data_IF_149562114467
#
_entry.id   IF_149562114467
#
_cell.length_a   1.000
_cell.length_b   1.000
_cell.length_c   1.000
_cell.angle_alpha   90.00
_cell.angle_beta   90.00
_cell.angle_gamma   90.00
#
_symmetry.space_group_name_H-M   'P 1'
#
loop_
_entity.id
_entity.type
_entity.pdbx_description
1 polymer ?
#
# COMPACT_ATOMS: atom_id res chain seq x y z
N UNK A 1 -11.16 40.86 0.51
CA UNK A 1 -11.44 41.23 1.73
C UNK A 1 -13.03 40.14 2.44
N UNK A 2 -13.44 39.85 1.45
CA UNK A 2 -14.73 38.68 2.05
C UNK A 2 -14.76 36.67 1.32
N UNK A 3 -13.33 36.95 0.29
CA UNK A 3 -12.99 35.50 0.49
C UNK A 3 -12.79 34.89 1.81
N UNK A 4 -11.58 35.63 2.56
CA UNK A 4 -11.23 35.26 3.56
C UNK A 4 -12.21 34.86 4.66
N UNK A 5 -13.09 35.78 4.89
CA UNK A 5 -14.20 34.95 5.88
C UNK A 5 -14.76 33.56 5.41
N UNK A 6 -15.10 33.50 4.33
CA UNK A 6 -15.83 31.90 3.75
C UNK A 6 -14.95 30.95 4.09
N UNK A 7 -13.36 31.02 3.99
CA UNK A 7 -12.88 30.21 4.12
C UNK A 7 -11.96 29.67 5.51
N UNK A 8 -12.65 30.71 6.43
CA UNK A 8 -12.35 30.41 7.76
C UNK A 8 -13.65 30.09 8.49
N UNK A 9 -14.47 30.23 7.98
CA UNK A 9 -15.46 29.48 8.60
C UNK A 9 -16.12 27.77 7.57
N UNK A 10 -15.31 27.83 6.40
CA UNK A 10 -15.31 26.44 6.20
C UNK A 10 -14.40 25.48 6.64
N UNK A 11 -13.01 26.10 7.21
CA UNK A 11 -11.94 25.77 7.73
C UNK A 11 -12.88 25.07 9.19
N UNK A 12 -13.60 25.64 9.81
CA UNK A 12 -14.17 25.55 10.93
C UNK A 12 -15.27 24.80 10.56
N UNK A 13 -15.75 24.33 10.09
CA UNK A 13 -16.94 23.46 9.77
C UNK A 13 -16.39 22.32 9.35
N UNK A 14 -15.29 22.33 8.59
CA UNK A 14 -14.55 21.19 8.33
C UNK A 14 -13.87 20.00 9.41
N UNK A 15 -13.24 21.23 10.21
CA UNK A 15 -12.64 20.82 11.74
C UNK A 15 -13.39 20.17 13.22
N UNK A 16 -15.15 21.44 13.13
CA UNK A 16 -15.61 20.85 13.81
C UNK A 16 -16.18 19.26 13.29
N UNK A 17 -16.31 19.05 12.13
CA UNK A 17 -16.96 17.68 11.68
C UNK A 17 -16.08 16.60 11.80
N UNK A 18 -14.58 16.83 11.78
CA UNK A 18 -14.07 15.61 12.31
C UNK A 18 -13.39 15.51 13.21
N UNK A 19 -13.57 16.87 14.11
CA UNK A 19 -13.75 16.35 16.23
C UNK A 19 -15.16 15.52 16.36
N UNK A 20 -16.21 16.04 16.00
CA UNK A 20 -17.24 15.15 15.76
C UNK A 20 -16.64 13.45 15.52
N UNK A 21 -16.46 13.27 14.48
CA UNK A 21 -15.55 11.90 13.85
C UNK A 21 -14.85 11.38 15.08
N UNK A 22 -13.99 11.97 15.27
CA UNK A 22 -12.87 11.47 16.18
C UNK A 22 -13.95 11.19 17.56
N UNK A 23 -14.76 11.96 18.00
CA UNK A 23 -15.27 11.89 19.33
C UNK A 23 -15.89 10.59 19.17
N UNK A 24 -17.05 10.35 18.51
CA UNK A 24 -18.10 9.50 17.99
C UNK A 24 -17.33 7.87 17.82
N UNK A 25 -15.80 8.15 17.14
CA UNK A 25 -15.22 6.93 16.99
C UNK A 25 -14.61 7.05 18.44
N UNK A 26 -14.26 7.76 19.63
CA UNK A 26 -13.21 7.03 20.65
C UNK A 26 -14.49 6.48 21.50
N UNK A 27 -15.86 6.83 21.47
CA UNK A 27 -16.99 6.50 22.51
C UNK A 27 -17.45 4.93 22.29
N UNK A 28 -17.51 4.64 20.26
CA UNK A 28 -18.18 3.05 20.67
C UNK A 28 -16.79 1.83 20.58
N UNK A 29 -15.83 2.15 21.00
CA UNK A 29 -14.72 1.22 20.90
C UNK A 29 -14.41 0.72 19.74
N UNK A 30 -13.53 -0.09 19.26
CA UNK A 30 -12.87 -0.73 17.85
C UNK A 30 -14.12 -1.33 17.19
N UNK A 31 -14.79 -0.87 16.70
CA UNK A 31 -16.15 -1.32 15.99
C UNK A 31 -15.59 -2.62 14.55
N UNK A 32 -16.19 -3.43 14.21
CA UNK A 32 -15.74 -4.47 12.76
C UNK A 32 -15.73 -3.58 11.68
N UNK A 33 -16.67 -2.34 11.65
CA UNK A 33 -16.84 -1.59 10.72
C UNK A 33 -15.30 -0.41 10.29
N UNK A 34 -14.60 -0.50 11.23
CA UNK A 34 -13.27 0.17 11.08
C UNK A 34 -12.10 -0.45 10.40
N UNK A 35 -12.41 -1.80 11.12
CA UNK A 35 -11.31 -2.65 10.59
C UNK A 35 -11.96 -2.98 8.76
N UNK A 36 -13.09 -2.88 8.39
CA UNK A 36 -13.61 -3.06 7.63
C UNK A 36 -13.53 -1.86 6.57
N UNK A 37 -13.53 -0.91 6.93
CA UNK A 37 -13.28 0.34 5.89
C UNK A 37 -11.83 0.29 5.45
N UNK A 38 -10.93 0.15 6.68
CA UNK A 38 -9.39 0.09 6.66
C UNK A 38 -9.22 -0.73 5.19
N UNK A 39 -9.79 -2.18 5.33
CA UNK A 39 -9.14 -3.26 4.47
C UNK A 39 -9.61 -2.90 3.06
N UNK A 40 -11.67 -2.02 2.78
CA UNK A 40 -11.53 -1.64 1.65
C UNK A 40 -10.82 -0.61 0.99
N UNK A 41 -10.12 0.54 2.31
CA UNK A 41 -9.47 1.10 1.58
C UNK A 41 -8.01 0.49 1.18
N UNK A 42 -7.40 -0.82 1.97
CA UNK A 42 -6.23 -0.86 1.19
C UNK A 42 -6.05 -1.33 -0.30
N UNK A 43 -7.51 -2.30 -0.23
CA UNK A 43 -7.72 -2.66 -1.49
C UNK A 43 -7.98 -1.53 -2.65
N UNK A 44 -8.69 -0.66 -3.00
CA UNK A 44 -8.40 0.65 -3.51
C UNK A 44 -6.93 0.78 -4.00
N UNK A 45 -6.25 0.97 -2.42
CA UNK A 45 -4.75 1.40 -3.44
C UNK A 45 -4.16 0.45 -3.92
N UNK A 46 -3.98 -0.99 -3.53
CA UNK A 46 -3.97 -1.92 -4.32
C UNK A 46 -3.90 -2.07 -5.63
N UNK A 47 -5.20 -1.79 -5.95
CA UNK A 47 -5.71 -1.56 -7.32
C UNK A 47 -5.16 -0.59 -7.97
N UNK A 48 -4.94 0.54 -7.68
CA UNK A 48 -4.92 1.86 -7.87
C UNK A 48 -3.05 1.67 -8.05
N UNK A 49 -2.36 0.83 -7.43
CA UNK A 49 -0.93 0.42 -8.02
C UNK A 49 -0.95 -0.12 -8.73
N UNK A 50 -1.41 -1.18 -9.32
CA UNK A 50 -1.73 -2.27 -10.41
C UNK A 50 -1.93 -1.04 -11.60
N UNK A 51 -2.63 0.29 -11.42
CA UNK A 51 -3.21 0.47 -12.57
C UNK A 51 -2.08 1.41 -12.63
N UNK A 52 -1.21 2.19 -12.04
CA UNK A 52 0.02 2.74 -12.05
C UNK A 52 1.41 2.11 -12.56
N UNK A 53 0.73 0.92 -12.26
CA UNK A 53 1.82 -0.18 -13.03
C UNK A 53 1.54 -0.88 -14.27
N UNK A 54 0.61 -0.45 -14.82
CA UNK A 54 0.23 -0.68 -16.36
C UNK A 54 0.70 0.38 -17.01
N UNK A 55 1.76 -0.60 -18.28
CA UNK A 55 2.38 0.44 -19.05
C UNK A 55 1.55 1.27 -20.08
N UNK A 56 1.87 2.57 -19.78
CA UNK A 56 1.07 3.17 -21.20
C UNK A 56 1.75 3.61 -22.41
N UNK A 57 1.25 2.79 -23.36
CA UNK A 57 2.15 3.55 -24.40
C UNK A 57 2.39 5.40 -24.95
N UNK A 58 3.42 5.88 -24.82
CA UNK A 58 3.39 7.08 -24.73
C UNK A 58 3.59 8.12 -26.08
N UNK A 59 4.15 6.92 -26.76
CA UNK A 59 4.77 7.16 -28.36
C UNK A 59 5.23 5.82 -29.17
N UNK A 60 5.46 5.60 -30.63
CA UNK A 60 5.87 4.63 -31.02
C UNK A 60 7.17 3.44 -30.40
N UNK A 61 7.51 4.56 -29.43
CA UNK A 61 8.97 3.81 -29.10
C UNK A 61 9.42 3.68 -27.71
N UNK A 62 8.19 4.18 -26.72
CA UNK A 62 8.15 4.60 -25.21
C UNK A 62 7.01 4.69 -25.17
N UNK A 63 7.25 3.12 -24.04
CA UNK A 63 5.59 3.04 -22.92
C UNK A 63 6.71 3.53 -21.45
N UNK A 64 5.44 4.31 -20.34
CA UNK A 64 6.00 4.98 -19.32
C UNK A 64 4.74 3.91 -18.29
N UNK A 65 5.34 3.79 -17.01
CA UNK A 65 4.56 3.34 -15.40
C UNK A 65 4.72 4.26 -14.38
N UNK A 66 4.10 4.94 -14.11
CA UNK A 66 4.30 6.20 -12.62
C UNK A 66 4.42 5.82 -11.80
N UNK A 67 6.02 5.00 -11.77
CA UNK A 67 6.33 3.92 -10.39
C UNK A 67 6.44 4.04 -9.31
N UNK A 68 6.78 5.60 -8.98
CA UNK A 68 6.71 6.25 -7.97
C UNK A 68 5.61 6.29 -7.52
N UNK A 69 4.97 6.45 -7.69
CA UNK A 69 3.07 6.51 -7.59
C UNK A 69 3.01 5.01 -7.17
N UNK A 70 2.87 4.48 -7.99
CA UNK A 70 2.86 2.83 -7.57
C UNK A 70 3.53 2.22 -5.87
N UNK A 71 4.99 2.72 -5.74
CA UNK A 71 5.64 2.64 -4.83
C UNK A 71 4.94 2.89 -3.42
N UNK A 72 4.42 4.06 -3.80
CA UNK A 72 3.62 4.78 -2.63
C UNK A 72 2.58 3.87 -2.03
N UNK A 73 1.71 4.13 -3.24
CA UNK A 73 0.55 3.85 -3.32
C UNK A 73 0.49 2.00 -3.04
N UNK A 74 1.20 1.06 -3.46
CA UNK A 74 1.67 0.03 -2.57
C UNK A 74 1.69 -0.01 -1.20
N UNK A 75 2.76 0.76 -0.90
CA UNK A 75 3.63 0.63 0.65
C UNK A 75 2.20 0.85 1.42
N UNK A 76 1.39 1.82 1.48
CA UNK A 76 0.54 2.27 1.96
C UNK A 76 -0.82 1.37 2.11
N UNK A 77 -0.86 0.80 1.00
CA UNK A 77 -1.44 -0.18 0.59
C UNK A 77 -1.51 -1.59 1.71
N UNK A 78 0.01 -1.99 1.90
CA UNK A 78 0.23 -2.94 3.12
C UNK A 78 0.10 -2.22 4.12
N UNK A 79 0.37 -1.33 4.61
CA UNK A 79 0.26 -0.50 5.89
C UNK A 79 -1.36 -0.58 6.18
N UNK A 80 -2.27 -0.02 5.38
CA UNK A 80 -3.64 -0.57 5.60
C UNK A 80 -4.21 -1.63 5.89
N UNK A 81 -3.61 -3.20 4.93
CA UNK A 81 -3.93 -4.36 5.49
C UNK A 81 -3.14 -4.73 6.62
N UNK A 82 -2.19 -4.34 7.48
CA UNK A 82 -1.92 -4.84 8.37
C UNK A 82 -2.35 -4.29 9.54
N UNK A 83 -2.75 -2.79 9.16
CA UNK A 83 -4.18 -2.02 10.60
C UNK A 83 -5.37 -2.81 10.62
N UNK A 84 -5.56 -2.92 9.09
CA UNK A 84 -6.84 -3.70 9.15
C UNK A 84 -7.38 -5.12 9.93
N UNK A 85 -5.90 -5.77 9.41
CA UNK A 85 -6.04 -6.80 10.74
C UNK A 85 -5.45 -6.48 12.37
N UNK A 86 -4.90 -5.65 12.58
CA UNK A 86 -4.62 -5.04 13.84
C UNK A 86 -5.85 -4.84 14.40
N UNK A 87 -6.48 -4.42 13.80
CA UNK A 87 -7.96 -3.53 14.43
C UNK A 87 -9.18 -4.75 14.65
N UNK A 88 -9.04 -5.30 13.73
CA UNK A 88 -9.79 -7.09 13.99
C UNK A 88 -9.72 -7.77 14.82
N UNK A 89 -8.19 -7.69 15.14
CA UNK A 89 -7.46 -8.07 16.20
C UNK A 89 -7.71 -7.67 17.56
N UNK A 90 -8.57 -6.77 17.64
CA UNK A 90 -8.71 -5.69 18.72
C UNK A 90 -7.29 -5.17 19.85
N UNK A 91 -6.52 -5.21 18.61
CA UNK A 91 -5.02 -4.31 18.74
C UNK A 91 -4.35 -3.60 17.98
N UNK A 92 -5.01 -2.20 17.98
CA UNK A 92 -4.52 -1.12 16.69
C UNK A 92 -3.10 -0.95 16.95
N UNK A 93 -2.77 -1.08 15.73
CA UNK A 93 -1.16 -0.34 16.12
C UNK A 93 -1.40 1.18 15.53
N UNK A 94 -0.46 1.55 15.88
CA UNK A 94 0.15 2.89 15.47
C UNK A 94 1.43 3.32 14.87
N UNK A 95 1.48 4.32 13.96
CA UNK A 95 2.83 4.57 13.58
C UNK A 95 2.68 3.99 12.16
N UNK A 96 3.54 3.46 11.23
CA UNK A 96 3.70 3.36 9.70
C UNK A 96 4.69 2.45 9.47
N UNK A 97 5.61 2.13 10.50
CA UNK A 97 6.84 1.32 10.48
C UNK A 97 6.34 -0.32 10.14
N UNK A 98 6.25 -1.13 8.93
CA UNK A 98 5.66 -2.41 8.32
C UNK A 98 6.22 -3.25 9.04
N UNK A 99 7.32 -3.40 9.92
CA UNK A 99 8.23 -4.54 10.27
C UNK A 99 7.44 -4.62 11.61
N UNK A 100 7.43 -3.51 12.15
CA UNK A 100 6.91 -3.28 13.75
C UNK A 100 4.98 -3.48 13.34
N UNK A 101 4.21 -3.30 12.57
CA UNK A 101 3.28 -3.38 12.43
C UNK A 101 3.15 -4.96 12.19
N UNK A 102 3.62 -5.72 11.02
CA UNK A 102 3.74 -6.76 10.92
C UNK A 102 3.98 -7.81 12.19
N UNK A 103 4.71 -7.70 13.06
CA UNK A 103 5.46 -8.17 14.20
C UNK A 103 4.30 -8.02 14.93
N UNK A 104 3.36 -7.55 15.28
CA UNK A 104 2.35 -6.92 15.71
C UNK A 104 1.14 -7.67 16.25
N UNK A 105 1.08 -8.04 14.63
CA UNK A 105 -0.25 -8.80 14.33
C UNK A 105 -0.20 -10.46 14.66
N UNK A 106 -1.29 -11.38 14.85
CA UNK A 106 -1.18 -12.47 15.37
C UNK A 106 -0.38 -13.70 14.85
N UNK A 107 0.21 -14.54 14.99
CA UNK A 107 1.27 -15.64 14.54
C UNK A 107 0.17 -16.30 13.60
N UNK A 108 -1.39 -16.50 13.21
CA UNK A 108 -1.69 -17.27 12.07
C UNK A 108 -2.17 -16.16 11.02
N UNK A 109 -2.22 -14.86 11.49
CA UNK A 109 -2.36 -14.03 10.20
C UNK A 109 -0.75 -13.66 9.44
N UNK A 110 0.61 -13.76 10.26
CA UNK A 110 1.91 -13.94 9.90
C UNK A 110 2.05 -14.98 9.36
N UNK A 111 1.75 -16.18 9.88
CA UNK A 111 1.37 -17.68 8.47
C UNK A 111 1.18 -17.38 7.45
N UNK A 112 -0.14 -17.25 7.49
CA UNK A 112 -0.92 -17.13 6.16
C UNK A 112 -0.57 -16.29 5.31
N UNK A 113 0.24 -15.32 5.53
CA UNK A 113 0.57 -14.00 4.68
C UNK A 113 2.11 -14.69 4.12
N UNK A 114 2.62 -15.16 5.40
CA UNK A 114 3.90 -16.03 5.27
C UNK A 114 4.01 -17.51 3.73
N UNK A 115 2.94 -17.69 3.99
CA UNK A 115 2.87 -19.17 2.95
C UNK A 115 2.30 -18.94 1.71
N UNK A 116 1.82 -17.18 1.51
CA UNK A 116 1.22 -16.93 0.50
C UNK A 116 2.43 -16.09 -0.23
N UNK A 117 2.96 -15.08 0.34
CA UNK A 117 4.50 -14.86 0.19
C UNK A 117 5.49 -16.12 -0.54
N UNK A 118 5.73 -17.30 0.15
CA UNK A 118 6.48 -18.53 -0.25
C UNK A 118 5.70 -18.83 -1.65
N UNK A 119 4.92 -18.97 -1.81
CA UNK A 119 3.81 -19.80 -3.15
C UNK A 119 3.90 -18.39 -4.14
N UNK A 120 4.08 -17.15 -3.94
CA UNK A 120 4.55 -15.81 -5.53
C UNK A 120 6.10 -16.08 -5.55
N UNK A 121 6.65 -16.40 -4.72
CA UNK A 121 8.00 -16.04 -4.57
C UNK A 121 9.19 -16.82 -4.21
N UNK A 122 8.71 -17.85 -4.10
CA UNK A 122 9.66 -18.80 -3.72
C UNK A 122 10.67 -18.30 -2.46
N UNK A 123 10.35 -17.20 -1.57
CA UNK A 123 10.78 -16.64 -0.71
C UNK A 123 10.49 -17.10 0.45
N UNK A 124 11.48 -18.26 1.96
CA UNK A 124 10.46 -18.58 2.95
C UNK A 124 10.21 -17.20 4.13
N UNK A 125 9.62 -17.08 5.05
CA UNK A 125 9.64 -16.30 6.08
C UNK A 125 10.42 -15.52 6.77
N UNK A 126 11.92 -16.12 6.85
CA UNK A 126 13.06 -15.36 7.28
C UNK A 126 13.74 -13.96 5.87
N UNK A 127 13.51 -14.94 4.62
CA UNK A 127 13.51 -14.17 3.65
C UNK A 127 12.06 -12.94 3.55
N UNK A 128 10.91 -13.12 3.80
CA UNK A 128 9.97 -12.36 4.05
C UNK A 128 10.23 -10.74 5.11
N UNK A 129 10.90 -11.42 6.07
CA UNK A 129 10.92 -10.66 7.11
C UNK A 129 12.30 -9.77 6.84
N UNK A 130 13.40 -10.03 6.30
CA UNK A 130 14.28 -9.42 5.41
C UNK A 130 13.89 -8.48 4.29
N UNK A 131 12.73 -8.66 3.61
CA UNK A 131 12.26 -7.92 2.67
C UNK A 131 11.60 -6.65 3.32
N UNK A 132 10.64 -7.33 4.19
CA UNK A 132 9.48 -6.05 4.95
C UNK A 132 10.48 -5.34 5.74
N UNK A 133 11.71 -5.89 6.11
CA UNK A 133 12.86 -4.27 6.76
C UNK A 133 13.22 -3.59 5.93
N UNK A 134 13.28 -3.71 4.46
CA UNK A 134 13.87 -2.91 3.25
C UNK A 134 12.28 -2.32 2.70
N UNK A 135 11.30 -2.88 2.85
CA UNK A 135 10.15 -2.05 2.94
C UNK A 135 9.50 -0.99 3.53
N UNK A 136 10.04 -1.07 4.93
CA UNK A 136 9.36 -0.45 6.26
C UNK A 136 9.23 0.89 6.61
N UNK A 137 9.88 1.99 5.63
CA UNK A 137 9.76 2.88 5.58
C UNK A 137 9.42 3.20 3.77
N UNK A 138 9.05 2.63 2.99
CA UNK A 138 9.14 2.91 1.21
C UNK A 138 8.10 3.82 1.19
N UNK A 139 7.01 4.09 2.29
CA UNK A 139 6.21 5.31 1.86
C UNK A 139 6.46 6.89 2.04
N UNK A 140 7.54 6.86 3.67
CA UNK A 140 8.18 7.88 3.97
C UNK A 140 9.15 7.92 2.96
N UNK A 141 10.10 7.38 2.39
CA UNK A 141 11.01 7.44 1.81
C UNK A 141 10.97 8.02 0.26
N UNK A 142 10.04 6.81 -0.48
CA UNK A 142 9.79 7.89 -1.30
C UNK A 142 8.76 8.67 -1.70
N UNK A 143 8.09 9.48 -0.62
CA UNK A 143 7.93 10.61 -0.94
C UNK A 143 8.28 11.74 -0.82
N UNK A 144 9.38 11.34 -0.18
CA UNK A 144 10.21 12.43 -0.13
C UNK A 144 11.67 11.99 -1.05
N UNK A 145 11.65 11.45 -2.23
CA UNK A 145 12.66 10.49 -2.59
C UNK A 145 13.92 11.84 -3.39
N UNK A 146 13.59 13.13 -3.96
CA UNK A 146 14.04 14.10 -4.13
C UNK A 146 14.64 15.21 -2.76
N UNK A 147 14.48 14.76 -1.59
CA UNK A 147 15.13 15.65 -0.48
C UNK A 147 16.46 14.53 0.57
N UNK A 148 16.31 13.74 -0.46
CA UNK A 148 17.87 12.46 0.09
C UNK A 148 18.26 12.57 -1.27
N UNK A 149 19.94 12.57 -1.24
CA UNK A 149 20.21 12.31 -2.49
C UNK A 149 21.19 10.64 -2.52
N UNK A 150 20.03 9.90 -1.51
CA UNK A 150 20.00 8.64 -1.53
C UNK A 150 19.32 7.94 -2.64
N UNK A 151 19.98 7.14 -3.62
CA UNK A 151 19.29 6.02 -4.53
C UNK A 151 18.47 4.96 -3.56
N UNK A 152 17.10 5.33 -3.83
CA UNK A 152 16.17 4.01 -3.35
C UNK A 152 16.51 3.21 -4.21
N UNK A 153 16.26 1.70 -3.74
CA UNK A 153 16.16 0.67 -4.72
C UNK A 153 15.03 -0.12 -3.72
N UNK A 154 13.86 -0.36 -4.60
CA UNK A 154 13.26 -1.12 -4.30
C UNK A 154 12.33 -2.29 -5.32
N UNK A 155 12.89 -3.77 -4.62
CA UNK A 155 12.48 -4.54 -5.41
C UNK A 155 10.61 -4.80 -5.78
N UNK A 156 10.45 -4.14 -6.34
CA UNK A 156 8.70 -3.61 -6.56
C UNK A 156 7.84 -4.94 -7.21
N UNK A 157 8.31 -6.15 -7.51
CA UNK A 157 7.09 -7.17 -7.89
C UNK A 157 7.77 -7.80 -6.25
N UNK A 158 8.28 -7.97 -5.63
CA UNK A 158 8.38 -8.98 -3.45
C UNK A 158 7.35 -7.39 -2.91
N UNK A 159 7.85 -6.08 -3.28
CA UNK A 159 6.44 -5.30 -2.30
C UNK A 159 5.04 -5.79 -2.97
N UNK A 160 4.67 -5.47 -4.16
CA UNK A 160 3.18 -6.08 -4.71
C UNK A 160 3.16 -7.41 -4.37
N UNK A 161 3.96 -8.59 -4.40
CA UNK A 161 3.73 -9.92 -3.71
C UNK A 161 3.63 -10.01 -2.18
N UNK A 162 4.25 -8.95 -1.57
CA UNK A 162 3.55 -8.09 0.04
C UNK A 162 2.36 -8.22 0.28
N UNK A 163 1.99 -7.43 -0.38
CA UNK A 163 0.62 -6.76 -0.59
C UNK A 163 -0.86 -7.74 -0.79
N UNK A 164 -0.19 -8.55 -2.13
CA UNK A 164 -0.87 -9.80 -2.43
C UNK A 164 -1.49 -10.32 -1.27
N UNK A 165 -0.09 -10.71 -0.84
CA UNK A 165 -0.14 -12.08 0.56
C UNK A 165 -0.53 -11.02 1.80
N UNK A 166 -0.81 -9.91 2.07
CA UNK A 166 -1.48 -9.32 3.24
C UNK A 166 -2.78 -10.01 2.86
N UNK A 167 -3.11 -9.14 1.86
CA UNK A 167 -4.52 -9.51 1.16
C UNK A 167 -5.56 -10.43 1.35
N UNK A 168 -4.65 -11.66 0.66
CA UNK A 168 -4.70 -13.06 0.93
C UNK A 168 -5.30 -13.61 2.75
N UNK A 169 -4.39 -12.85 3.59
CA UNK A 169 -3.93 -13.48 5.19
C UNK A 169 -5.36 -12.73 5.80
N UNK A 170 -5.53 -11.25 5.56
CA UNK A 170 -6.71 -10.85 5.66
C UNK A 170 -8.03 -11.32 5.75
N UNK A 171 -8.09 -11.96 4.38
CA UNK A 171 -9.36 -13.01 3.59
C UNK A 171 -9.63 -14.21 4.33
N UNK A 172 -8.49 -14.75 4.84
CA UNK A 172 -7.99 -16.37 5.61
C UNK A 172 -8.66 -16.37 6.77
N UNK A 173 -8.14 -15.04 7.51
CA UNK A 173 -8.79 -15.10 9.12
C UNK A 173 -10.10 -14.71 9.39
N UNK A 174 -10.44 -13.71 8.45
CA UNK A 174 -12.31 -13.81 8.77
C UNK A 174 -13.08 -13.69 7.43
N UNK A 175 -13.78 -14.38 7.71
CA UNK A 175 -15.08 -14.79 6.85
C UNK A 175 -15.91 -13.27 6.51
N UNK A 176 -15.79 -12.76 7.05
CA UNK A 176 -16.68 -10.93 6.97
C UNK A 176 -16.43 -10.64 6.19
N UNK A 177 -14.59 -10.30 5.80
CA UNK A 177 -14.28 -9.80 4.84
C UNK A 177 -15.19 -9.85 3.26
N UNK A 178 -15.58 -11.09 3.25
CA UNK A 178 -15.83 -12.27 2.18
C UNK A 178 -17.43 -11.46 1.83
N UNK A 179 -17.26 -9.88 0.84
CA UNK A 179 -18.72 -9.75 0.55
C UNK A 179 -18.80 -10.87 -0.07
N UNK A 180 -20.43 -11.37 -0.42
CA UNK A 180 -21.07 -12.48 -1.44
C UNK A 180 -20.41 -12.18 -2.91
N UNK A 181 -19.93 -12.79 -3.37
CA UNK A 181 -19.56 -13.01 -4.63
C UNK A 181 -19.13 -11.82 -5.62
N UNK A 182 -17.94 -11.64 -5.57
CA UNK A 182 -17.39 -10.25 -6.22
C UNK A 182 -16.23 -10.50 -7.19
N UNK A 183 -16.25 -10.70 -8.44
CA UNK A 183 -15.02 -10.81 -9.25
C UNK A 183 -13.84 -10.05 -9.57
N UNK A 184 -13.89 -9.03 -8.67
CA UNK A 184 -12.70 -7.67 -8.52
C UNK A 184 -11.41 -8.29 -7.41
N UNK A 185 -12.42 -9.53 -6.49
CA UNK A 185 -10.86 -10.18 -5.81
C UNK A 185 -10.10 -10.76 -6.81
N UNK A 186 -10.43 -11.92 -7.38
CA UNK A 186 -9.36 -12.52 -8.86
C UNK A 186 -8.68 -11.19 -9.31
N UNK A 187 -9.13 -9.86 -9.24
CA UNK A 187 -8.61 -9.12 -10.19
C UNK A 187 -7.39 -8.64 -9.12
N UNK A 188 -7.55 -8.38 -8.07
CA UNK A 188 -6.68 -8.02 -7.20
C UNK A 188 -5.37 -9.63 -7.07
N UNK A 189 -5.85 -10.03 -6.88
CA UNK A 189 -5.20 -11.56 -6.83
C UNK A 189 -3.88 -11.82 -8.12
N UNK A 190 -4.63 -11.21 -9.30
CA UNK A 190 -3.98 -11.55 -10.56
C UNK A 190 -2.36 -11.35 -9.99
N UNK A 191 -1.85 -11.76 -10.67
CA UNK A 191 -0.36 -11.64 -10.70
C UNK A 191 -0.21 -10.23 -11.58
N UNK A 192 0.71 -9.31 -11.77
CA UNK A 192 0.84 -8.31 -13.00
C UNK A 192 1.24 -9.51 -13.86
N UNK A 193 1.23 -9.38 -15.18
CA UNK A 193 1.85 -9.72 -16.45
C UNK A 193 2.89 -9.93 -16.33
N UNK A 194 4.08 -11.01 -16.52
CA UNK A 194 5.63 -10.75 -16.18
C UNK A 194 6.14 -9.50 -17.05
N UNK A 195 5.35 -9.53 -18.28
CA UNK A 195 5.99 -8.61 -19.58
C UNK A 195 5.72 -7.37 -18.77
N UNK A 196 5.13 -6.75 -17.78
CA UNK A 196 4.53 -5.54 -17.78
C UNK A 196 6.07 -5.00 -16.45
N UNK A 197 5.99 -6.37 -16.00
CA UNK A 197 7.02 -5.82 -14.50
C UNK A 197 8.83 -5.74 -15.12
N UNK A 198 8.63 -6.64 -16.18
CA UNK A 198 10.27 -5.98 -16.96
C UNK A 198 10.48 -4.99 -17.74
N UNK A 199 8.98 -4.58 -18.44
CA UNK A 199 9.03 -3.50 -19.49
C UNK A 199 8.77 -1.83 -18.39
N UNK A 200 8.24 -2.05 -16.95
CA UNK A 200 8.53 -0.91 -15.92
C UNK A 200 9.87 -0.74 -15.75
N UNK A 201 10.26 -1.94 -15.14
CA UNK A 201 11.80 -1.91 -14.69
C UNK A 201 12.89 -1.12 -15.79
N UNK A 202 12.49 -1.32 -16.86
CA UNK A 202 13.12 -1.20 -18.42
C UNK A 202 13.21 0.44 -18.68
N UNK A 203 12.01 0.89 -18.00
CA UNK A 203 11.36 2.10 -18.27
C UNK A 203 12.46 3.41 -17.29
N UNK A 204 12.30 2.98 -15.78
CA UNK A 204 12.47 3.70 -15.38
C UNK A 204 14.23 3.11 -15.33
N UNK A 205 15.07 2.93 -15.91
CA UNK A 205 16.56 3.07 -16.61
C UNK A 205 16.58 3.87 -17.51
N UNK A 206 15.71 3.89 -18.32
CA UNK A 206 16.01 5.18 -19.12
C UNK A 206 15.80 6.81 -19.43
N UNK A 207 15.04 7.04 -18.07
CA UNK A 207 14.79 8.17 -17.52
C UNK A 207 15.75 9.12 -16.77
N UNK A 208 16.88 8.03 -17.10
CA UNK A 208 17.86 8.69 -15.52
C UNK A 208 19.09 8.96 -16.80
N UNK A 209 19.26 8.58 -17.96
CA UNK A 209 20.41 8.91 -18.96
C UNK A 209 20.30 10.06 -19.43
N UNK A 210 19.33 11.31 -19.30
CA UNK A 210 19.65 12.36 -20.02
C UNK A 210 19.42 13.51 -19.32
N UNK A 211 20.89 13.76 -17.95
CA UNK A 211 21.20 15.14 -17.95
C UNK A 211 22.68 14.94 -17.62
N UNK A 212 23.82 15.12 -18.55
CA UNK A 212 24.77 15.09 -18.13
C UNK A 212 24.88 16.68 -18.98
N UNK A 213 24.83 17.64 -17.93
CA UNK A 213 25.26 18.90 -18.53
C UNK A 213 26.32 19.34 -18.46
N UNK A 214 27.18 19.47 -19.62
CA UNK A 214 28.08 19.94 -19.85
C UNK A 214 28.24 21.17 -19.78
N UNK A 215 29.52 21.23 -18.63
CA UNK A 215 29.95 22.84 -18.73
C UNK A 215 31.13 23.07 -19.24
#
# INVERSE_FOLDING_TARGET
MQIDADYEDLERQVNSYLDHLIADRKSHGWLPDQARECFFTACDFLEGSKRCLTPVQVNEVSVRAPQTTAIVTLSFSCELFIKAQLIHEKNPGMGHDLEQLFDRSKKDFQDAVSNKYLQRTNRNSKELLSDIAAFKKSFVEWRYLYDVEKRYNIRLFLLLSFAQSLFDGCLLNDAGWNKDNEDWYEQLRSPLNHNVLVSAHESGVQTRSVMTIED
#
